data_IF_719968377608
#
_entry.id   IF_719968377608
#
_cell.length_a   1.000
_cell.length_b   1.000
_cell.length_c   1.000
_cell.angle_alpha   90.00
_cell.angle_beta   90.00
_cell.angle_gamma   90.00
#
_symmetry.space_group_name_H-M   'P 1'
#
loop_
_entity.id
_entity.type
_entity.pdbx_description
1 polymer ?
#
# COMPACT_ATOMS: atom_id res chain seq x y z
N UNK A 1 6.88 -24.92 -29.82
CA UNK A 1 5.70 -24.25 -29.58
C UNK A 1 5.74 -24.61 -27.88
N UNK A 2 6.08 -23.36 -26.79
CA UNK A 2 5.56 -23.52 -25.19
C UNK A 2 4.52 -23.75 -25.09
N UNK A 3 4.07 -24.64 -24.40
CA UNK A 3 2.48 -24.78 -23.49
C UNK A 3 2.51 -24.05 -23.00
N UNK A 4 1.61 -22.71 -22.33
CA UNK A 4 1.25 -22.51 -21.82
C UNK A 4 0.56 -22.90 -20.29
N UNK A 5 1.24 -23.82 -19.50
CA UNK A 5 0.58 -24.84 -17.99
C UNK A 5 0.51 -23.08 -17.10
N UNK A 6 -1.32 -23.05 -17.35
CA UNK A 6 -2.03 -21.98 -16.53
C UNK A 6 -2.61 -22.31 -15.56
N UNK A 7 -2.26 -23.59 -15.04
CA UNK A 7 -2.81 -24.30 -13.58
C UNK A 7 -1.63 -25.54 -13.81
N UNK A 8 -1.22 -25.62 -13.06
CA UNK A 8 -0.42 -26.64 -12.12
C UNK A 8 -1.61 -26.13 -10.86
N UNK A 9 -2.13 -27.43 -10.23
CA UNK A 9 -2.79 -27.33 -9.52
C UNK A 9 -1.63 -27.55 -8.42
N UNK A 10 -1.81 -26.65 -7.69
CA UNK A 10 -0.76 -26.19 -6.30
C UNK A 10 -1.19 -27.45 -5.32
N UNK A 11 -0.45 -28.62 -4.76
CA UNK A 11 -0.70 -29.73 -3.98
C UNK A 11 -1.52 -28.78 -2.95
N UNK A 12 -2.57 -28.74 -2.54
CA UNK A 12 -4.03 -28.66 -1.64
C UNK A 12 -2.69 -29.11 -0.55
N UNK A 13 -2.76 -28.64 0.64
CA UNK A 13 -2.01 -29.24 2.01
C UNK A 13 -2.96 -29.72 2.68
N UNK A 14 -3.39 -31.04 3.00
CA UNK A 14 -3.87 -31.66 3.45
C UNK A 14 -4.49 -31.47 4.92
N UNK A 15 -3.93 -30.29 5.85
CA UNK A 15 -4.44 -29.66 6.98
C UNK A 15 -3.93 -28.38 6.41
N UNK A 16 -5.11 -26.97 6.42
CA UNK A 16 -5.21 -25.84 6.71
C UNK A 16 -4.54 -25.40 8.07
N UNK A 17 -3.67 -25.22 8.53
CA UNK A 17 -3.04 -24.48 9.33
C UNK A 17 -2.51 -22.97 9.52
N UNK A 18 -3.60 -22.33 10.16
CA UNK A 18 -3.91 -21.37 11.07
C UNK A 18 -2.40 -20.45 11.00
N UNK A 19 -2.14 -20.43 10.57
CA UNK A 19 -0.50 -19.70 10.75
C UNK A 19 -0.71 -18.55 11.84
N UNK A 20 0.35 -18.03 13.19
CA UNK A 20 0.32 -17.10 13.36
C UNK A 20 0.49 -15.83 12.84
N UNK A 21 0.84 -15.80 11.21
CA UNK A 21 1.20 -14.65 10.44
C UNK A 21 -1.01 -14.37 9.79
N UNK A 22 -1.68 -15.41 9.47
CA UNK A 22 -3.06 -15.08 9.32
C UNK A 22 -3.20 -13.94 10.82
N UNK A 23 -3.07 -14.53 11.85
CA UNK A 23 -3.81 -14.15 13.10
C UNK A 23 -3.13 -12.63 13.65
N UNK A 24 -2.29 -12.97 13.35
CA UNK A 24 -1.21 -11.25 12.95
C UNK A 24 -2.24 -10.28 12.33
N UNK A 25 -2.25 -10.88 10.61
CA UNK A 25 -2.54 -9.98 9.74
C UNK A 25 -4.31 -9.41 10.41
N UNK A 26 -5.15 -10.29 10.78
CA UNK A 26 -6.75 -10.09 11.07
C UNK A 26 -6.67 -9.62 12.58
N UNK A 27 -5.63 -9.50 13.29
CA UNK A 27 -5.57 -8.08 13.73
C UNK A 27 -5.46 -7.22 13.61
N UNK A 28 -4.20 -7.20 13.16
CA UNK A 28 -3.54 -5.52 12.66
C UNK A 28 -4.59 -4.73 11.78
N UNK A 29 -5.60 -5.44 10.93
CA UNK A 29 -6.72 -5.05 9.91
C UNK A 29 -7.36 -4.57 10.97
N UNK A 30 -7.68 -5.43 11.71
CA UNK A 30 -9.07 -4.82 12.73
C UNK A 30 -8.54 -3.35 13.47
N UNK A 31 -7.85 -3.50 14.22
CA UNK A 31 -6.74 -2.24 14.85
C UNK A 31 -6.66 -1.09 13.46
N UNK A 32 -6.50 -1.59 12.29
CA UNK A 32 -6.41 -0.54 11.30
C UNK A 32 -7.61 0.53 10.98
N UNK A 33 -8.72 -0.67 10.83
CA UNK A 33 -10.17 -0.42 10.72
C UNK A 33 -10.56 0.45 11.84
N UNK A 34 -10.50 0.05 13.15
CA UNK A 34 -10.91 1.15 14.36
C UNK A 34 -10.25 2.17 14.10
N UNK A 35 -9.23 2.54 13.88
CA UNK A 35 -8.62 3.70 14.18
C UNK A 35 -8.92 4.38 12.70
N UNK A 36 -8.90 3.96 11.67
CA UNK A 36 -9.67 4.69 10.72
C UNK A 36 -11.02 5.26 10.88
N UNK A 37 -12.34 4.26 11.91
CA UNK A 37 -13.56 4.51 11.96
C UNK A 37 -13.53 5.88 13.18
N UNK A 38 -12.38 5.58 13.91
CA UNK A 38 -12.08 7.00 14.62
C UNK A 38 -11.95 8.15 14.05
N UNK A 39 -11.61 8.34 13.08
CA UNK A 39 -11.31 9.24 12.06
C UNK A 39 -12.14 9.87 10.99
N UNK A 40 -13.70 9.14 10.84
CA UNK A 40 -14.75 9.19 10.20
C UNK A 40 -13.63 8.92 8.84
N UNK A 41 -12.78 8.27 8.23
CA UNK A 41 -12.42 7.36 7.45
C UNK A 41 -12.57 6.14 6.84
N UNK A 42 -12.67 6.41 5.32
CA UNK A 42 -12.60 5.12 4.67
C UNK A 42 -11.90 3.95 4.94
N UNK A 43 -11.78 2.65 5.56
CA UNK A 43 -10.53 1.46 6.14
C UNK A 43 -10.11 1.38 5.00
N UNK A 44 -10.56 0.86 3.80
CA UNK A 44 -10.16 0.40 2.90
C UNK A 44 -9.19 0.10 2.20
N UNK A 45 -8.13 1.36 2.49
CA UNK A 45 -6.49 1.62 1.86
C UNK A 45 -5.63 1.18 2.94
N UNK A 46 -6.25 1.40 4.64
CA UNK A 46 -5.46 1.11 5.47
C UNK A 46 -5.36 -0.64 5.69
N UNK A 47 -6.42 -0.88 6.01
CA UNK A 47 -6.94 -2.35 5.52
C UNK A 47 -5.96 -2.97 4.25
N UNK A 48 -6.03 -2.77 3.36
CA UNK A 48 -5.47 -3.08 2.02
C UNK A 48 -3.46 -3.03 2.55
N UNK A 49 -3.43 -2.05 3.33
CA UNK A 49 -1.80 -1.25 3.71
C UNK A 49 -1.28 -2.74 4.31
N UNK A 50 -2.23 -2.64 5.33
CA UNK A 50 -1.68 -3.88 6.14
C UNK A 50 -1.39 -5.12 5.14
N UNK A 51 -2.26 -5.80 4.91
CA UNK A 51 -2.55 -7.29 4.26
C UNK A 51 -1.20 -7.21 3.21
N UNK A 52 -0.86 -5.90 2.72
CA UNK A 52 0.49 -5.92 1.70
C UNK A 52 1.58 -5.72 2.39
N UNK A 53 1.59 -4.99 4.00
CA UNK A 53 3.09 -4.85 4.82
C UNK A 53 3.31 -5.98 5.62
N UNK A 54 2.29 -7.02 6.09
CA UNK A 54 2.49 -7.88 6.81
C UNK A 54 3.39 -8.95 6.13
N UNK A 55 4.41 -9.18 6.72
CA UNK A 55 5.32 -10.49 6.14
C UNK A 55 5.29 -11.24 7.23
N UNK A 56 5.96 -12.50 6.75
CA UNK A 56 6.75 -14.07 7.61
C UNK A 56 7.53 -13.40 8.19
N UNK A 57 8.46 -12.39 8.55
CA UNK A 57 9.31 -12.18 9.34
C UNK A 57 9.03 -10.71 9.52
N UNK A 58 9.62 -10.09 10.97
CA UNK A 58 9.73 -8.41 11.56
C UNK A 58 10.19 -7.78 10.30
N UNK A 59 11.94 -7.64 10.11
CA UNK A 59 12.58 -7.36 8.86
C UNK A 59 11.88 -7.68 7.49
N UNK A 60 11.05 -8.33 7.20
CA UNK A 60 10.68 -8.11 5.98
C UNK A 60 9.38 -7.64 5.71
N UNK A 61 8.95 -7.71 6.57
CA UNK A 61 7.59 -6.39 7.08
C UNK A 61 8.20 -5.03 7.64
N UNK A 62 9.45 -4.74 8.07
CA UNK A 62 10.33 -3.17 8.15
C UNK A 62 10.50 -2.96 6.71
N UNK A 63 11.32 -3.95 5.82
CA UNK A 63 11.30 -3.01 4.48
C UNK A 63 10.11 -3.15 3.45
N UNK A 64 8.97 -3.82 3.39
CA UNK A 64 7.92 -3.57 3.07
C UNK A 64 7.05 -2.39 3.27
N UNK A 65 7.39 -2.39 4.69
CA UNK A 65 6.76 -0.93 5.22
C UNK A 65 6.77 0.36 4.81
N UNK A 66 8.45 0.33 4.63
CA UNK A 66 9.46 1.38 4.35
C UNK A 66 8.74 1.36 2.66
N UNK A 67 9.10 0.47 1.73
CA UNK A 67 8.93 0.44 0.22
C UNK A 67 7.64 0.96 0.13
N UNK A 68 6.60 0.58 0.83
CA UNK A 68 5.48 1.05 0.63
C UNK A 68 5.22 2.83 1.33
N UNK A 69 5.70 3.32 2.50
CA UNK A 69 5.81 4.63 2.65
C UNK A 69 6.18 5.62 2.02
N UNK A 70 7.82 5.12 1.25
CA UNK A 70 8.59 5.75 0.40
C UNK A 70 7.44 5.80 -1.15
N UNK A 71 6.92 4.84 -1.33
CA UNK A 71 5.89 4.51 -2.64
C UNK A 71 4.51 6.15 -2.21
N UNK A 72 3.93 5.95 -1.02
CA UNK A 72 3.09 6.89 -0.64
C UNK A 72 3.41 8.13 -1.15
N UNK A 73 4.80 8.63 -0.43
CA UNK A 73 4.85 9.96 -0.24
C UNK A 73 5.38 10.20 -1.71
N UNK A 74 6.06 9.27 -2.37
CA UNK A 74 6.05 10.08 -4.07
C UNK A 74 4.77 9.75 -5.03
N UNK A 75 4.38 9.18 -4.89
CA UNK A 75 2.44 8.86 -5.61
C UNK A 75 1.80 9.90 -5.04
N UNK A 76 1.60 10.40 -3.52
CA UNK A 76 0.74 11.42 -2.89
C UNK A 76 1.75 12.51 -3.46
N UNK A 77 2.77 12.95 -3.64
CA UNK A 77 2.85 14.23 -3.48
C UNK A 77 2.75 14.44 -5.31
N UNK A 78 3.15 13.41 -6.17
CA UNK A 78 2.72 14.12 -8.00
C UNK A 78 1.44 13.55 -7.96
N UNK A 79 0.29 12.88 -7.38
CA UNK A 79 -0.82 13.19 -7.00
C UNK A 79 -1.72 13.79 -7.13
N UNK A 80 -1.14 14.90 -5.48
CA UNK A 80 -1.61 16.12 -5.65
C UNK A 80 -1.21 17.62 -6.50
N UNK A 81 -0.19 16.92 -6.74
CA UNK A 81 0.38 18.22 -7.97
C UNK A 81 -0.66 17.80 -9.10
N UNK A 82 -1.15 17.19 -9.58
CA UNK A 82 -1.87 16.49 -10.36
C UNK A 82 -3.20 17.66 -10.18
N UNK A 83 -3.64 17.25 -8.85
CA UNK A 83 -4.97 17.69 -8.83
C UNK A 83 -4.96 19.06 -8.60
N UNK A 84 -3.72 19.53 -7.98
CA UNK A 84 -3.47 21.21 -8.02
C UNK A 84 -3.41 21.98 -9.93
N UNK A 85 -2.67 21.01 -10.61
CA UNK A 85 -2.22 21.94 -12.19
C UNK A 85 -3.52 21.37 -12.39
N UNK A 86 -4.46 20.84 -12.54
CA UNK A 86 -5.70 20.15 -12.71
C UNK A 86 -7.11 21.18 -12.41
N UNK A 87 -6.85 21.97 -11.07
CA UNK A 87 -7.50 23.37 -10.53
C UNK A 87 -7.40 24.39 -11.18
N UNK A 88 -6.10 24.63 -11.25
CA UNK A 88 -5.78 25.98 -11.74
C UNK A 88 -5.97 25.99 -13.31
N UNK A 89 -5.65 24.89 -13.78
CA UNK A 89 -6.26 24.82 -15.31
C UNK A 89 -7.07 24.50 -15.95
N UNK A 90 -8.14 24.12 -15.00
CA UNK A 90 -9.72 23.62 -15.52
C UNK A 90 -9.62 22.25 -16.10
N UNK A 91 -8.44 21.72 -16.25
CA UNK A 91 -8.36 20.58 -17.23
C UNK A 91 -9.82 19.43 -16.05
N UNK A 92 -10.68 19.94 -15.39
CA UNK A 92 -11.52 19.12 -14.88
C UNK A 92 -12.76 18.94 -15.46
N UNK A 93 -12.89 19.84 -16.66
CA UNK A 93 -14.24 20.09 -17.01
C UNK A 93 -14.18 19.27 -18.69
N UNK A 94 -12.57 18.78 -18.80
CA UNK A 94 -12.62 18.08 -20.04
C UNK A 94 -11.80 16.61 -19.47
N UNK A 95 -12.41 15.51 -19.10
CA UNK A 95 -12.26 14.46 -18.59
C UNK A 95 -11.55 13.83 -18.96
N UNK A 96 -11.07 13.42 -20.43
CA UNK A 96 -10.40 12.43 -21.66
C UNK A 96 -9.13 13.31 -21.37
N UNK A 97 -8.99 15.03 -21.22
CA UNK A 97 -7.68 15.33 -21.05
C UNK A 97 -6.98 15.00 -20.09
N UNK A 98 -7.77 15.21 -18.74
CA UNK A 98 -7.57 15.19 -17.09
C UNK A 98 -6.45 13.46 -17.30
N UNK A 99 -7.79 12.79 -17.74
CA UNK A 99 -6.82 11.09 -18.01
C UNK A 99 -5.87 11.03 -18.38
N UNK A 100 -5.48 11.89 -19.41
CA UNK A 100 -4.22 12.16 -20.63
C UNK A 100 -3.01 12.47 -19.42
N UNK A 101 -3.46 13.83 -18.55
CA UNK A 101 -2.39 14.57 -17.85
C UNK A 101 -2.13 13.69 -16.59
N UNK A 102 -3.11 12.59 -16.79
CA UNK A 102 -2.45 11.86 -15.02
C UNK A 102 -1.75 10.65 -15.48
N UNK A 103 -1.95 10.06 -17.01
CA UNK A 103 -0.97 9.23 -17.13
C UNK A 103 0.33 10.09 -17.98
N UNK A 104 0.63 11.12 -18.22
CA UNK A 104 1.91 11.26 -18.63
C UNK A 104 1.91 11.95 -17.22
N UNK A 105 2.16 12.30 -15.98
CA UNK A 105 2.49 12.19 -14.24
C UNK A 105 3.03 10.84 -14.45
N UNK A 106 2.32 10.23 -14.62
CA UNK A 106 2.51 8.23 -13.92
C UNK A 106 3.80 8.00 -14.54
N UNK A 107 3.85 8.53 -16.04
CA UNK A 107 5.39 8.25 -16.89
C UNK A 107 6.69 9.03 -15.83
N UNK A 108 6.49 10.15 -15.45
CA UNK A 108 7.49 10.80 -14.74
C UNK A 108 7.62 9.79 -13.39
N UNK A 109 6.40 9.40 -12.38
CA UNK A 109 6.73 8.62 -11.33
C UNK A 109 7.24 7.60 -11.60
N UNK A 110 7.38 6.49 -12.73
CA UNK A 110 8.00 5.81 -13.52
C UNK A 110 9.62 5.66 -13.36
N UNK A 111 9.85 6.67 -14.51
CA UNK A 111 11.58 7.61 -14.19
C UNK A 111 12.11 7.57 -13.08
N UNK A 112 11.19 8.46 -11.96
CA UNK A 112 11.75 8.65 -10.75
C UNK A 112 11.99 7.82 -10.19
N UNK A 113 11.10 6.55 -9.77
CA UNK A 113 11.12 5.02 -9.00
C UNK A 113 12.96 4.28 -9.48
N UNK A 114 12.54 4.48 -10.87
CA UNK A 114 13.83 3.88 -11.45
C UNK A 114 14.90 4.49 -11.14
N UNK A 115 15.32 6.12 -11.42
CA UNK A 115 16.00 6.29 -11.26
C UNK A 115 16.49 5.89 -9.93
N UNK A 116 15.96 5.89 -8.87
CA UNK A 116 16.53 6.09 -7.72
C UNK A 116 16.98 4.55 -7.32
N UNK A 117 16.26 3.56 -8.13
CA UNK A 117 17.13 2.45 -8.17
C UNK A 117 16.24 1.57 -7.16
N UNK A 118 14.65 2.33 -7.33
CA UNK A 118 13.88 0.95 -6.34
C UNK A 118 12.56 0.46 -7.56
N UNK A 119 12.89 -0.26 -8.40
CA UNK A 119 11.57 -0.49 -9.18
C UNK A 119 10.68 -1.27 -8.40
N UNK A 120 10.57 -1.97 -7.44
CA UNK A 120 9.51 -2.60 -6.48
C UNK A 120 9.17 -1.65 -5.58
N UNK A 121 9.12 -0.03 -5.72
CA UNK A 121 7.79 0.94 -5.63
C UNK A 121 7.17 1.44 -6.47
N UNK A 122 7.38 0.90 -7.60
CA UNK A 122 6.99 1.76 -8.76
C UNK A 122 5.02 1.79 -8.75
N UNK A 123 4.99 0.51 -9.10
CA UNK A 123 3.55 -0.26 -8.76
C UNK A 123 3.05 0.66 -8.27
N UNK A 124 3.37 0.68 -6.10
CA UNK A 124 3.05 1.01 -5.51
C UNK A 124 2.57 2.55 -5.28
N UNK A 125 3.57 3.44 -6.18
CA UNK A 125 3.61 4.62 -6.21
C UNK A 125 2.28 5.27 -7.26
N UNK A 126 2.55 4.38 -8.23
CA UNK A 126 1.56 4.43 -9.62
C UNK A 126 0.09 4.16 -8.71
N UNK A 127 -0.15 3.25 -8.00
CA UNK A 127 -0.94 2.50 -7.68
C UNK A 127 -2.03 3.89 -6.32
N UNK A 128 -0.97 4.61 -5.62
CA UNK A 128 -1.22 5.95 -4.87
C UNK A 128 -1.51 7.42 -6.02
N UNK A 129 -0.77 7.28 -6.46
CA UNK A 129 -0.99 8.66 -7.49
C UNK A 129 -2.39 8.99 -8.15
N UNK A 130 -2.58 7.35 -8.37
CA UNK A 130 -4.52 7.19 -9.31
C UNK A 130 -5.11 7.24 -8.02
N UNK A 131 -5.08 6.98 -7.20
CA UNK A 131 -5.98 7.10 -5.94
C UNK A 131 -6.27 8.32 -5.40
N UNK A 132 -4.96 9.00 -5.30
CA UNK A 132 -4.88 9.91 -5.10
C UNK A 132 -5.75 11.63 -6.20
N UNK A 133 -5.44 11.02 -7.21
CA UNK A 133 -6.14 11.99 -8.38
C UNK A 133 -7.17 11.81 -8.92
N UNK A 134 -7.98 10.64 -8.79
CA UNK A 134 -9.46 9.74 -8.95
C UNK A 134 -10.52 9.90 -7.56
N UNK A 135 -9.74 11.20 -6.50
CA UNK A 135 -10.42 11.32 -5.15
C UNK A 135 -11.28 12.33 -5.21
N UNK A 136 -12.43 12.85 -6.37
CA UNK A 136 -12.87 13.80 -6.64
C UNK A 136 -13.95 14.04 -6.38
N UNK A 137 -14.42 13.19 -5.49
CA UNK A 137 -15.81 13.33 -4.77
C UNK A 137 -16.31 14.09 -3.73
N UNK A 138 -15.07 15.08 -3.25
CA UNK A 138 -15.04 16.16 -1.86
C UNK A 138 -15.29 17.28 -2.01
N UNK A 139 -15.94 17.84 -1.08
CA UNK A 139 -16.25 19.51 -0.94
C UNK A 139 -14.85 19.91 -1.50
N UNK A 140 -13.43 19.23 -0.92
CA UNK A 140 -11.98 19.96 -1.22
C UNK A 140 -10.84 18.58 -1.67
N UNK A 141 -10.86 18.61 -3.03
CA UNK A 141 -10.08 17.51 -3.37
C UNK A 141 -8.25 17.21 -2.74
N UNK A 142 -7.87 18.37 -1.88
CA UNK A 142 -6.86 18.31 -1.20
C UNK A 142 -6.95 17.67 0.15
N UNK A 143 -8.30 17.75 0.77
CA UNK A 143 -8.15 16.57 2.44
C UNK A 143 -8.38 15.75 1.62
N UNK A 144 -9.18 14.88 0.49
CA UNK A 144 -9.92 13.68 0.53
C UNK A 144 -8.41 13.35 -0.18
N UNK A 145 -7.13 13.83 -0.90
CA UNK A 145 -5.98 13.37 -1.34
C UNK A 145 -4.85 13.08 0.05
N UNK A 146 -5.29 13.88 1.19
CA UNK A 146 -4.59 13.76 2.49
C UNK A 146 -4.99 12.59 3.13
N UNK A 147 -6.24 12.58 3.14
CA UNK A 147 -6.84 11.52 3.87
C UNK A 147 -6.83 10.22 3.55
N UNK A 148 -6.26 9.92 2.06
CA UNK A 148 -5.51 8.84 1.95
C UNK A 148 -4.50 8.70 1.79
N UNK A 149 -3.55 9.54 1.80
CA UNK A 149 -2.07 9.15 2.22
C UNK A 149 -2.01 8.76 3.44
N UNK A 150 -2.83 9.36 4.59
CA UNK A 150 -2.44 9.34 6.11
C UNK A 150 -3.55 8.16 6.41
N UNK A 151 -4.62 7.17 5.66
CA UNK A 151 -4.99 6.16 6.07
C UNK A 151 -4.23 4.94 5.81
N UNK A 152 -3.46 5.42 4.40
CA UNK A 152 -2.13 4.20 4.26
C UNK A 152 -1.47 3.91 5.22
N UNK A 153 -1.11 5.19 5.76
CA UNK A 153 0.39 5.06 7.08
C UNK A 153 -0.34 4.54 8.04
N UNK A 154 -1.65 4.89 8.72
CA UNK A 154 -2.35 3.85 9.78
C UNK A 154 -2.19 2.65 9.16
N UNK A 155 -2.14 2.08 8.25
CA UNK A 155 -2.41 0.62 8.06
C UNK A 155 -0.96 -0.08 8.21
N UNK A 156 -0.16 1.55 7.52
CA UNK A 156 1.67 0.96 7.67
C UNK A 156 1.75 0.26 9.09
N UNK A 157 1.09 1.50 9.94
CA UNK A 157 1.84 1.62 11.42
C UNK A 157 1.21 0.33 12.11
N UNK A 158 -0.27 -0.26 11.83
CA UNK A 158 -0.29 -1.13 11.82
C UNK A 158 -0.28 -2.27 11.95
N UNK A 159 0.39 -2.61 10.58
CA UNK A 159 0.87 -3.86 10.78
C UNK A 159 2.55 -3.92 10.74
N UNK A 160 3.44 -2.53 11.45
CA UNK A 160 4.49 -2.67 12.01
C UNK A 160 4.50 -3.30 13.60
N UNK A 161 3.38 -2.43 14.40
CA UNK A 161 3.09 -2.37 15.97
C UNK A 161 2.57 -3.90 15.79
N UNK A 162 1.73 -4.53 15.28
CA UNK A 162 1.16 -5.94 15.36
C UNK A 162 2.62 -6.86 14.96
N UNK A 163 3.35 -6.64 14.24
CA UNK A 163 4.82 -7.64 13.93
C UNK A 163 5.48 -7.35 15.01
N UNK A 164 5.60 -6.07 15.15
CA UNK A 164 7.02 -6.10 16.63
C UNK A 164 6.36 -6.92 17.92
N UNK A 165 4.81 -6.23 18.36
CA UNK A 165 4.81 -6.88 19.79
C UNK A 165 4.21 -8.37 19.42
N UNK A 166 3.95 -9.01 18.65
CA UNK A 166 3.46 -9.94 18.47
C UNK A 166 4.84 -11.40 17.91
N UNK A 167 6.54 -11.11 18.14
CA UNK A 167 7.24 -12.19 17.73
C UNK A 167 7.11 -13.05 17.02
N UNK A 168 7.66 -13.60 15.78
CA UNK A 168 7.40 -15.51 15.26
C UNK A 168 8.28 -15.79 16.21
N UNK A 169 7.52 -17.38 16.50
CA UNK A 169 8.22 -18.14 17.44
C UNK A 169 9.54 -19.13 16.96
N UNK A 170 9.41 -19.19 15.96
CA UNK A 170 10.16 -19.70 14.95
C UNK A 170 11.78 -18.77 14.69
N UNK A 171 11.46 -17.62 14.40
CA UNK A 171 12.65 -16.70 14.74
C UNK A 171 13.50 -16.94 15.96
N UNK A 172 12.69 -17.08 17.10
CA UNK A 172 13.19 -16.85 18.20
C UNK A 172 13.94 -18.44 18.49
N UNK A 173 13.92 -19.91 18.30
CA UNK A 173 13.92 -20.96 17.68
C UNK A 173 15.49 -21.06 17.03
N UNK A 174 15.39 -20.26 16.05
CA UNK A 174 16.85 -19.85 15.18
C UNK A 174 17.79 -19.17 16.04
N UNK A 175 17.57 -18.09 16.70
CA UNK A 175 18.03 -17.25 17.16
C UNK A 175 19.02 -18.00 18.49
N UNK A 176 18.36 -18.85 18.87
CA UNK A 176 19.08 -19.51 20.74
C UNK A 176 18.96 -21.29 19.84
N UNK A 177 20.69 -21.83 19.26
CA UNK A 177 20.26 -23.07 19.03
C UNK A 177 20.64 -24.04 20.56
N UNK A 178 20.61 -23.41 21.60
CA UNK A 178 21.28 -24.21 22.99
C UNK A 178 20.77 -23.87 23.87
N UNK A 179 18.69 -24.94 23.24
CA UNK A 179 17.83 -24.87 24.31
C UNK A 179 17.20 -26.13 24.02
#
# INVERSE_FOLDING_TARGET
MKKFQFFEPEATPDHIHIGLRTIKTVVAVFIAAMLCYLRDSWPALAMMAVVICMQASTEKTIIMSLNRTLATVIGGVFGMGTVFLADVTGLYHIVPLYYLAVSVVMILVILLTLYIKKPSITALSCVVLISVAISRGLDSPYIGAMNRVIDTLIGIGAALLVNITLPNRKAKAAANPEE
#
